data_IF_400458397228
#
_entry.id   IF_400458397228
#
_cell.length_a   1.000
_cell.length_b   1.000
_cell.length_c   1.000
_cell.angle_alpha   90.00
_cell.angle_beta   90.00
_cell.angle_gamma   90.00
#
_symmetry.space_group_name_H-M   'P 1'
#
loop_
_entity.id
_entity.type
_entity.pdbx_description
1 polymer ?
#
# COMPACT_ATOMS: atom_id res chain seq x y z
N UNK A 1 43.38 -47.98 4.45
CA UNK A 1 42.43 -46.36 4.76
C UNK A 1 41.18 -47.60 4.30
N UNK A 2 40.22 -47.35 5.44
CA UNK A 2 39.19 -48.40 5.11
C UNK A 2 37.93 -47.16 4.23
N UNK A 3 37.54 -48.24 3.59
CA UNK A 3 35.79 -47.05 3.17
C UNK A 3 35.09 -47.53 3.90
N UNK A 4 34.55 -46.42 4.52
CA UNK A 4 32.99 -46.51 5.05
C UNK A 4 31.92 -45.95 4.09
N UNK A 5 31.18 -47.12 4.49
CA UNK A 5 29.49 -47.07 3.51
C UNK A 5 28.85 -46.46 4.13
N UNK A 6 27.57 -46.13 3.38
CA UNK A 6 26.19 -45.73 4.02
C UNK A 6 25.90 -44.09 3.70
N UNK A 7 25.16 -43.50 3.34
CA UNK A 7 23.58 -43.41 3.21
C UNK A 7 23.20 -43.16 1.55
N UNK A 8 22.53 -43.61 1.05
CA UNK A 8 21.37 -43.85 0.71
C UNK A 8 20.02 -42.70 0.81
N UNK A 9 19.12 -43.09 0.02
CA UNK A 9 17.92 -42.28 0.04
C UNK A 9 17.66 -40.84 -0.91
N UNK A 10 17.63 -41.05 -2.31
CA UNK A 10 16.25 -41.05 -2.68
C UNK A 10 15.43 -40.76 -2.62
N UNK A 11 14.79 -39.76 -3.65
CA UNK A 11 13.10 -39.24 -3.82
C UNK A 11 12.76 -38.31 -2.86
N UNK A 12 12.23 -36.95 -3.87
CA UNK A 12 11.11 -36.71 -3.73
C UNK A 12 10.89 -35.25 -4.94
N UNK A 13 10.83 -35.79 -6.26
CA UNK A 13 10.31 -34.50 -7.11
C UNK A 13 8.76 -34.68 -6.69
N UNK A 14 8.03 -33.36 -5.51
CA UNK A 14 7.01 -33.27 -5.29
C UNK A 14 6.32 -32.24 -6.14
N UNK A 15 6.12 -32.47 -7.29
CA UNK A 15 4.74 -31.48 -8.05
C UNK A 15 3.60 -31.08 -7.01
N UNK A 16 3.68 -30.20 -5.96
CA UNK A 16 2.28 -29.38 -5.77
C UNK A 16 1.46 -28.39 -6.61
N UNK A 17 0.69 -29.54 -7.68
CA UNK A 17 -0.32 -28.89 -8.39
C UNK A 17 -1.01 -28.24 -7.49
N UNK A 18 -1.68 -27.04 -7.63
CA UNK A 18 -3.17 -26.51 -7.67
C UNK A 18 -3.55 -26.54 -6.30
N UNK A 19 -3.54 -25.36 -5.74
CA UNK A 19 -4.73 -24.81 -5.06
C UNK A 19 -5.25 -23.26 -5.80
N UNK A 20 -5.73 -23.30 -6.77
CA UNK A 20 -6.95 -22.75 -7.54
C UNK A 20 -7.99 -22.79 -6.41
N UNK A 21 -8.48 -22.64 -5.26
CA UNK A 21 -9.16 -22.49 -4.44
C UNK A 21 -9.99 -21.08 -4.35
N UNK A 22 -11.41 -20.75 -5.36
CA UNK A 22 -12.32 -19.75 -4.78
C UNK A 22 -11.63 -18.71 -5.40
N UNK A 23 -12.66 -17.85 -6.22
CA UNK A 23 -12.50 -16.48 -6.32
C UNK A 23 -13.92 -16.36 -5.15
N UNK A 24 -13.55 -16.36 -3.52
CA UNK A 24 -14.15 -15.46 -2.74
C UNK A 24 -13.28 -14.14 -3.01
N UNK A 25 -14.24 -13.48 -3.54
CA UNK A 25 -13.79 -11.82 -3.35
C UNK A 25 -13.89 -11.48 -1.85
N UNK A 26 -13.37 -11.91 -0.64
CA UNK A 26 -12.61 -11.67 0.48
C UNK A 26 -12.53 -10.17 -0.35
N UNK A 27 -13.16 -9.42 0.09
CA UNK A 27 -12.53 -7.59 0.09
C UNK A 27 -11.24 -7.96 1.40
N UNK A 28 -10.12 -8.00 1.02
CA UNK A 28 -8.72 -7.68 1.96
C UNK A 28 -9.08 -6.51 2.47
N UNK A 29 -9.03 -6.98 3.67
CA UNK A 29 -9.41 -6.19 5.38
C UNK A 29 -8.30 -5.77 5.69
N UNK A 30 -7.22 -4.86 5.75
CA UNK A 30 -6.06 -4.81 6.50
C UNK A 30 -6.77 -4.62 8.43
N UNK A 31 -5.83 -5.40 9.25
CA UNK A 31 -5.65 -5.48 10.03
C UNK A 31 -5.49 -4.11 10.75
N UNK A 32 -5.98 -3.43 12.46
CA UNK A 32 -6.29 -2.00 12.63
C UNK A 32 -4.67 -2.22 13.21
N UNK A 33 -3.25 -2.84 13.36
CA UNK A 33 -2.63 -2.97 13.72
C UNK A 33 -2.17 -1.96 13.15
N UNK A 34 -1.94 -2.79 11.68
CA UNK A 34 -1.64 -2.41 10.47
C UNK A 34 -2.04 -0.93 9.96
N UNK A 35 -3.62 -0.44 10.34
CA UNK A 35 -3.73 0.82 9.68
C UNK A 35 -3.17 1.54 11.22
N UNK A 36 -2.80 1.76 12.40
CA UNK A 36 -2.50 1.80 13.46
C UNK A 36 -0.64 2.17 13.04
N UNK A 37 -0.16 1.23 12.28
CA UNK A 37 0.99 1.13 11.84
C UNK A 37 1.42 2.55 11.05
N UNK A 38 0.44 2.24 9.57
CA UNK A 38 0.83 3.55 8.68
C UNK A 38 0.24 4.41 9.21
N UNK A 39 -0.82 5.07 10.08
CA UNK A 39 -0.99 5.71 10.79
C UNK A 39 -0.03 7.31 11.01
N UNK A 40 0.38 5.87 11.76
CA UNK A 40 2.09 6.69 12.63
C UNK A 40 2.81 7.22 11.54
N UNK A 41 3.64 5.90 10.69
CA UNK A 41 4.54 6.12 9.28
C UNK A 41 3.77 7.58 8.76
N UNK A 42 3.06 7.72 8.79
CA UNK A 42 2.20 8.71 7.66
C UNK A 42 2.39 10.09 8.34
N UNK A 43 1.89 9.58 9.77
CA UNK A 43 2.26 11.65 11.00
C UNK A 43 3.83 12.00 10.92
N UNK A 44 4.25 10.64 11.14
CA UNK A 44 6.04 11.27 11.03
C UNK A 44 6.67 11.80 9.79
N UNK A 45 6.13 11.18 8.15
CA UNK A 45 6.55 11.69 7.07
C UNK A 45 5.61 13.19 6.54
N UNK A 46 4.68 12.97 7.19
CA UNK A 46 3.58 14.59 7.10
C UNK A 46 4.19 15.59 8.00
N UNK A 47 4.54 15.23 8.89
CA UNK A 47 5.52 16.38 9.96
C UNK A 47 6.55 16.71 9.53
N UNK A 48 7.50 15.75 8.89
CA UNK A 48 8.61 16.45 8.52
C UNK A 48 8.36 16.94 7.55
N UNK A 49 7.48 17.74 6.67
CA UNK A 49 6.80 18.64 6.00
C UNK A 49 6.34 20.30 6.52
N UNK A 50 5.20 20.00 7.73
CA UNK A 50 4.93 20.70 7.81
C UNK A 50 4.49 20.12 9.38
N UNK A 51 5.04 21.27 10.13
CA UNK A 51 5.25 20.43 11.84
C UNK A 51 3.71 21.66 12.44
N UNK A 52 2.81 21.94 11.85
CA UNK A 52 1.48 22.32 12.22
C UNK A 52 0.46 21.02 12.09
N UNK A 53 0.90 20.10 11.52
CA UNK A 53 -0.27 18.73 11.70
C UNK A 53 0.03 18.25 12.76
N UNK A 54 -1.36 17.74 13.08
CA UNK A 54 -1.06 17.14 14.83
C UNK A 54 -2.31 16.02 14.82
N UNK A 55 -2.57 15.58 13.33
CA UNK A 55 -3.79 14.19 13.35
C UNK A 55 -3.51 13.58 12.03
N UNK A 56 -3.78 12.57 11.91
CA UNK A 56 -3.63 11.83 10.79
C UNK A 56 -4.72 10.30 10.85
N UNK A 57 -5.16 10.28 9.73
CA UNK A 57 -6.33 9.33 10.15
C UNK A 57 -6.61 8.70 8.47
N UNK A 58 -6.15 7.24 8.70
CA UNK A 58 -6.60 6.00 7.70
C UNK A 58 -8.20 6.23 7.03
N UNK A 59 -7.82 6.47 6.01
CA UNK A 59 -9.05 6.24 5.04
C UNK A 59 -9.58 5.52 4.26
N UNK A 60 -9.08 5.00 3.17
CA UNK A 60 -9.24 3.86 2.39
C UNK A 60 -7.68 3.12 2.00
N UNK A 61 -8.21 1.62 2.08
CA UNK A 61 -7.32 1.05 1.40
C UNK A 61 -7.25 0.86 -0.15
N UNK A 62 -6.40 0.79 -0.69
CA UNK A 62 -5.91 0.92 -2.13
C UNK A 62 -5.60 -0.71 -2.90
N UNK A 63 -4.99 -1.65 -2.18
CA UNK A 63 -4.96 -3.07 -2.26
C UNK A 63 -3.20 -2.89 -1.48
N UNK A 64 -2.84 -4.36 -1.54
CA UNK A 64 -0.95 -4.38 -1.58
C UNK A 64 -0.73 -4.98 -3.11
N UNK A 65 0.85 -3.98 -3.40
CA UNK A 65 1.22 -4.60 -4.64
C UNK A 65 2.81 -4.79 -4.63
N UNK A 66 3.30 -6.19 -4.67
CA UNK A 66 4.87 -6.76 -4.51
C UNK A 66 4.75 -6.05 -2.83
N UNK A 67 3.98 -6.08 -2.21
CA UNK A 67 4.02 -6.02 -0.77
C UNK A 67 4.21 -4.49 -0.07
N UNK A 68 3.91 -3.59 -0.90
CA UNK A 68 3.67 -2.22 -0.28
C UNK A 68 1.87 -2.04 -0.35
N UNK A 69 1.56 -1.40 0.79
CA UNK A 69 0.53 -1.46 1.10
C UNK A 69 -0.20 0.48 0.48
N UNK A 70 -0.69 0.36 -0.56
CA UNK A 70 -1.45 1.43 -1.15
C UNK A 70 -2.55 2.38 0.35
N UNK A 71 -2.81 3.55 0.20
CA UNK A 71 -3.38 3.74 1.24
C UNK A 71 -4.00 5.14 0.85
N UNK A 72 -5.43 5.42 0.97
CA UNK A 72 -5.68 7.13 1.36
C UNK A 72 -5.67 7.14 2.95
N UNK A 73 -5.11 8.68 2.68
CA UNK A 73 -4.67 9.20 4.29
C UNK A 73 -5.16 10.58 4.83
N UNK A 74 -5.70 10.67 5.25
CA UNK A 74 -6.01 12.43 5.61
C UNK A 74 -5.34 12.92 7.09
N UNK A 75 -4.80 14.13 7.02
CA UNK A 75 -4.21 14.95 7.71
C UNK A 75 -5.71 16.04 8.21
N UNK A 76 -4.88 16.68 9.77
CA UNK A 76 -4.96 17.68 10.31
C UNK A 76 -4.18 18.47 10.46
N UNK A 77 -4.52 19.91 10.27
CA UNK A 77 -2.76 21.15 10.66
C UNK A 77 -3.76 22.16 11.20
N UNK A 78 -3.28 22.82 12.18
CA UNK A 78 -3.32 23.94 12.38
C UNK A 78 -3.43 25.32 11.83
N UNK A 79 -2.51 25.06 10.36
CA UNK A 79 -2.87 26.28 9.31
C UNK A 79 -3.32 25.62 8.02
N UNK A 80 -3.82 24.71 7.86
CA UNK A 80 -4.61 24.27 6.94
C UNK A 80 -5.78 24.77 6.74
N UNK A 81 -5.94 25.52 6.04
CA UNK A 81 -7.10 26.07 5.64
C UNK A 81 -7.84 25.05 4.14
N UNK A 82 -8.71 24.33 4.25
CA UNK A 82 -8.96 23.07 3.47
C UNK A 82 -10.27 23.70 2.47
N UNK A 83 -10.09 23.62 1.64
CA UNK A 83 -11.05 24.32 0.15
C UNK A 83 -11.90 22.73 0.52
N UNK A 84 -13.36 22.59 0.69
CA UNK A 84 -14.17 21.52 0.56
C UNK A 84 -14.25 21.03 -1.24
N UNK A 85 -13.11 21.45 -1.63
CA UNK A 85 -13.35 21.04 -3.35
C UNK A 85 -12.60 20.12 -3.35
N UNK A 86 -13.53 18.64 -4.00
CA UNK A 86 -12.56 17.37 -4.53
C UNK A 86 -12.05 17.44 -5.19
N UNK A 87 -10.90 16.76 -5.64
CA UNK A 87 -9.77 17.26 -6.36
C UNK A 87 -9.49 15.48 -6.77
N UNK A 88 -9.81 15.55 -8.40
CA UNK A 88 -9.22 14.58 -9.07
C UNK A 88 -7.93 14.14 -9.11
N UNK A 89 -7.37 12.93 -8.46
CA UNK A 89 -6.42 12.18 -8.75
C UNK A 89 -5.51 11.92 -10.16
N UNK A 90 -4.82 11.92 -10.59
CA UNK A 90 -4.60 11.15 -11.80
C UNK A 90 -2.89 11.21 -11.84
N UNK A 91 -2.64 9.69 -12.23
CA UNK A 91 -1.17 9.02 -12.60
C UNK A 91 -0.94 8.74 -14.13
N UNK A 92 -0.05 9.67 -14.67
CA UNK A 92 -0.26 8.63 -16.71
C UNK A 92 -1.40 8.63 -17.12
N UNK A 93 -2.26 10.05 -17.22
CA UNK A 93 -3.31 10.07 -17.71
C UNK A 93 -4.20 9.14 -17.04
N UNK A 94 -4.04 8.22 -16.10
CA UNK A 94 -5.14 7.35 -15.59
C UNK A 94 -5.65 7.79 -14.16
N UNK A 95 -7.00 7.80 -14.27
CA UNK A 95 -7.63 8.87 -13.18
C UNK A 95 -7.36 7.31 -11.78
N UNK A 96 -7.44 7.67 -10.95
CA UNK A 96 -6.92 6.89 -10.08
C UNK A 96 -8.22 7.15 -8.85
N UNK A 97 -8.51 8.24 -8.05
CA UNK A 97 -9.34 8.53 -7.32
C UNK A 97 -9.93 10.00 -7.33
N UNK A 98 -10.90 10.34 -6.10
CA UNK A 98 -11.57 11.58 -6.07
C UNK A 98 -10.51 11.32 -4.67
N UNK A 99 -9.89 12.93 -4.01
CA UNK A 99 -9.58 13.31 -2.98
C UNK A 99 -10.51 14.06 -2.20
N UNK A 100 -11.55 14.02 -1.00
CA UNK A 100 -12.62 14.98 -0.99
C UNK A 100 -12.04 16.04 -0.61
N UNK A 101 -10.88 16.86 -0.41
CA UNK A 101 -10.38 18.12 -0.33
C UNK A 101 -8.91 17.99 -0.65
N UNK A 102 -8.13 18.97 -0.26
CA UNK A 102 -6.59 18.95 -0.05
C UNK A 102 -5.77 18.45 1.15
N UNK A 103 -6.71 18.54 2.52
CA UNK A 103 -5.78 17.30 3.55
C UNK A 103 -5.99 16.12 3.49
N UNK A 104 -6.87 15.28 1.76
CA UNK A 104 -6.31 14.25 1.45
C UNK A 104 -4.88 13.61 0.99
N UNK A 105 -4.54 12.66 0.94
CA UNK A 105 -3.47 11.72 0.06
C UNK A 105 -3.60 10.64 -0.26
N UNK A 106 -3.34 9.72 -1.54
CA UNK A 106 -3.00 8.66 -1.74
C UNK A 106 -1.13 8.57 -1.22
N UNK A 107 -0.97 7.10 -0.57
CA UNK A 107 0.48 7.22 -0.17
C UNK A 107 0.74 5.73 -0.77
N UNK A 108 1.94 5.44 -0.76
CA UNK A 108 2.61 3.57 -0.30
C UNK A 108 3.35 3.96 1.10
N UNK A 109 3.08 2.82 1.75
CA UNK A 109 3.80 2.12 2.63
C UNK A 109 4.13 0.93 2.62
N UNK A 110 5.53 0.88 2.77
CA UNK A 110 6.50 0.19 2.01
C UNK A 110 6.20 -0.97 2.59
N UNK A 111 7.56 -2.09 2.32
CA UNK A 111 8.03 -3.29 2.71
C UNK A 111 8.98 -2.62 3.62
N UNK A 112 9.53 -1.79 3.75
CA UNK A 112 10.54 -0.89 4.50
C UNK A 112 9.93 -0.38 5.86
N UNK A 113 8.59 0.27 5.73
CA UNK A 113 7.84 0.80 6.71
C UNK A 113 7.82 1.86 6.88
N UNK A 114 8.23 2.69 5.58
CA UNK A 114 8.29 4.22 5.15
C UNK A 114 7.29 4.43 4.24
N UNK A 115 7.08 5.99 4.55
CA UNK A 115 6.04 6.39 3.37
C UNK A 115 6.20 6.94 2.12
N UNK A 116 6.28 6.66 1.13
CA UNK A 116 6.25 7.29 -0.25
C UNK A 116 4.89 7.74 -0.62
N UNK A 117 5.26 9.20 -1.29
CA UNK A 117 3.61 9.82 -2.24
C UNK A 117 3.81 9.17 -3.33
N UNK A 118 2.00 8.86 -3.55
CA UNK A 118 2.39 7.48 -4.90
C UNK A 118 2.49 8.37 -5.96
N UNK A 119 2.71 9.08 -6.49
CA UNK A 119 3.35 10.12 -7.69
C UNK A 119 5.01 9.09 -7.90
N UNK A 120 6.13 9.50 -6.72
CA UNK A 120 7.10 8.88 -6.79
C UNK A 120 6.95 7.33 -6.41
N UNK A 121 6.42 6.92 -6.05
CA UNK A 121 6.01 5.20 -5.61
C UNK A 121 5.83 4.74 -7.13
N UNK A 122 4.75 5.83 -8.05
CA UNK A 122 4.96 4.75 -9.59
C UNK A 122 6.10 5.30 -10.15
N UNK A 123 7.06 6.57 -10.29
CA UNK A 123 8.14 7.00 -10.96
C UNK A 123 9.25 6.07 -10.45
N UNK A 124 9.22 5.36 -9.51
CA UNK A 124 9.96 4.64 -9.08
C UNK A 124 10.20 2.78 -9.17
N UNK A 125 9.13 2.68 -9.68
CA UNK A 125 8.18 1.49 -10.37
C UNK A 125 8.02 0.31 -8.82
N UNK A 126 7.81 0.78 -7.97
CA UNK A 126 7.00 0.61 -7.20
C UNK A 126 5.29 0.05 -7.57
N UNK A 127 4.58 1.21 -7.59
CA UNK A 127 3.13 0.91 -8.40
C UNK A 127 3.63 1.27 -9.92
N UNK A 128 3.20 0.15 -10.67
CA UNK A 128 2.97 -0.17 -12.26
C UNK A 128 1.72 0.29 -12.77
N UNK A 129 1.63 0.79 -14.14
CA UNK A 129 0.18 1.17 -14.90
C UNK A 129 -0.73 0.09 -14.81
N UNK A 130 -0.20 -0.78 -14.86
CA UNK A 130 -1.44 -1.74 -14.44
C UNK A 130 -1.72 -2.13 -13.05
N UNK A 131 -1.12 -1.46 -11.91
CA UNK A 131 -2.03 -1.36 -10.60
C UNK A 131 -3.18 -0.29 -10.81
N UNK A 132 -2.83 0.56 -11.38
CA UNK A 132 -3.95 1.91 -11.48
C UNK A 132 -4.97 1.72 -11.62
N UNK A 133 -5.61 1.08 -12.48
CA UNK A 133 -6.94 0.39 -13.01
C UNK A 133 -7.25 -0.09 -11.54
N UNK A 134 -6.37 -1.47 -10.50
CA UNK A 134 -7.28 -1.74 -9.59
C UNK A 134 -7.58 -1.05 -8.19
N UNK A 135 -6.01 -0.27 -7.67
CA UNK A 135 -5.75 0.53 -7.12
C UNK A 135 -7.30 1.67 -6.89
N UNK A 136 -7.48 2.23 -8.51
CA UNK A 136 -8.89 2.77 -8.81
C UNK A 136 -10.31 2.52 -8.47
N UNK A 137 -10.46 0.72 -8.78
CA UNK A 137 -11.46 0.25 -8.21
C UNK A 137 -12.00 -0.04 -6.48
N UNK A 138 -10.55 -0.09 -6.40
CA UNK A 138 -10.87 -0.40 -4.92
C UNK A 138 -10.78 0.98 -3.82
N UNK A 139 -10.47 2.15 -4.78
CA UNK A 139 -10.97 3.50 -3.93
C UNK A 139 -12.24 4.33 -4.17
N UNK A 140 -12.43 4.17 -5.55
CA UNK A 140 -14.43 4.33 -5.54
C UNK A 140 -14.95 3.92 -3.95
#
# INVERSE_FOLDING_TARGET
>A
MSKIKKFLLLGMFSVFIFACLGAAACKEQLSDETKAEIETAYFSYAYSYDDSIYETQFEKYGGTYSGNIVAMMSCRSNNLVVSETVIEYYVDDVFVCDLPNGSYSLIVYTQSKEIADFQSAYNDGIITKNNLMSIRNALK
#
